data_IF_874357801422
#
_entry.id   IF_874357801422
#
_cell.length_a   1.000
_cell.length_b   1.000
_cell.length_c   1.000
_cell.angle_alpha   90.00
_cell.angle_beta   90.00
_cell.angle_gamma   90.00
#
_symmetry.space_group_name_H-M   'P 1'
#
loop_
_entity.id
_entity.type
_entity.pdbx_description
1 polymer ?
#
# COMPACT_ATOMS: atom_id res chain seq x y z
N UNK A 1 -13.34 21.75 5.07
CA UNK A 1 -13.52 20.40 5.48
C UNK A 1 -15.24 20.56 5.04
N UNK A 2 -15.66 20.36 4.24
CA UNK A 2 -17.14 20.24 4.59
C UNK A 2 -17.96 19.01 4.13
N UNK A 3 -17.52 17.45 4.08
CA UNK A 3 -17.32 16.43 3.35
C UNK A 3 -18.56 16.15 5.04
N UNK A 4 -17.90 16.48 6.03
CA UNK A 4 -18.16 15.81 7.33
C UNK A 4 -18.82 16.75 8.17
N UNK A 5 -19.69 17.50 7.73
CA UNK A 5 -20.73 18.56 7.85
C UNK A 5 -22.25 17.88 8.60
N UNK A 6 -22.46 17.19 7.65
CA UNK A 6 -24.41 16.81 7.85
C UNK A 6 -24.27 15.54 8.53
N UNK A 7 -23.55 15.10 9.62
CA UNK A 7 -23.71 13.70 10.45
C UNK A 7 -23.54 12.74 9.51
N UNK A 8 -22.19 12.53 9.54
CA UNK A 8 -21.27 11.62 9.25
C UNK A 8 -20.98 10.44 9.91
N UNK A 9 -21.32 9.54 10.03
CA UNK A 9 -21.17 8.24 11.30
C UNK A 9 -19.69 7.82 11.03
N UNK A 10 -19.52 7.07 12.53
CA UNK A 10 -18.20 6.96 12.80
C UNK A 10 -17.70 5.79 12.21
N UNK A 11 -16.30 6.42 11.13
CA UNK A 11 -16.06 5.52 10.18
C UNK A 11 -14.38 5.32 10.39
N UNK A 12 -14.40 4.34 10.25
CA UNK A 12 -12.41 3.91 10.03
C UNK A 12 -12.30 3.12 9.30
N UNK A 13 -10.82 2.94 8.44
CA UNK A 13 -10.27 2.87 7.62
C UNK A 13 -9.70 1.80 7.81
N UNK A 14 -8.47 0.50 7.59
CA UNK A 14 -7.69 0.18 7.52
C UNK A 14 -6.79 0.17 6.18
N UNK A 15 -5.73 0.12 5.78
CA UNK A 15 -4.76 0.20 4.46
C UNK A 15 -4.05 -1.25 4.99
N UNK A 16 -3.90 -1.91 3.66
CA UNK A 16 -2.79 -3.27 3.18
C UNK A 16 -2.17 -2.82 2.15
N UNK A 17 -0.92 -2.97 2.41
CA UNK A 17 -0.03 -2.96 1.09
C UNK A 17 -0.07 -4.52 0.81
N UNK A 18 -0.68 -4.67 -0.98
CA UNK A 18 -0.77 -5.98 -1.49
C UNK A 18 0.66 -6.47 -1.37
N UNK A 19 1.88 -5.92 -1.85
CA UNK A 19 3.57 -6.34 -2.35
C UNK A 19 3.64 -6.61 -1.23
N UNK A 20 3.94 -5.77 0.11
CA UNK A 20 4.10 -6.20 1.19
C UNK A 20 3.56 -7.22 1.90
N UNK A 21 2.43 -7.90 1.57
CA UNK A 21 1.26 -8.77 2.39
C UNK A 21 1.58 -10.07 1.52
N UNK A 22 2.10 -9.78 -0.41
CA UNK A 22 2.66 -11.23 -0.95
C UNK A 22 4.36 -11.19 -0.10
N UNK A 23 4.80 -10.75 -0.25
CA UNK A 23 6.33 -10.72 0.30
C UNK A 23 5.99 -11.49 1.88
N UNK A 24 5.57 -10.95 2.41
CA UNK A 24 5.20 -11.96 3.74
C UNK A 24 4.58 -13.51 3.48
N UNK A 25 3.79 -13.36 2.63
CA UNK A 25 3.13 -15.02 2.49
C UNK A 25 3.98 -15.35 1.78
N UNK A 26 4.69 -15.33 1.00
CA UNK A 26 6.19 -16.42 0.11
C UNK A 26 7.44 -16.04 0.88
N UNK A 27 7.38 -15.49 1.84
CA UNK A 27 8.92 -15.13 2.71
C UNK A 27 9.73 -14.78 2.05
N UNK A 28 9.36 -13.31 1.10
CA UNK A 28 10.90 -13.12 0.49
C UNK A 28 11.25 -12.07 1.24
N UNK A 29 12.83 -11.85 0.96
CA UNK A 29 13.49 -10.83 1.89
C UNK A 29 13.27 -9.39 1.70
N UNK A 30 13.03 -9.43 0.07
CA UNK A 30 12.34 -7.69 -0.29
C UNK A 30 11.34 -7.91 -0.88
N UNK A 31 10.48 -6.92 -0.56
CA UNK A 31 9.31 -6.18 -1.53
C UNK A 31 9.31 -6.35 -2.70
N UNK A 32 10.48 -5.89 -3.04
CA UNK A 32 10.85 -5.47 -4.47
C UNK A 32 10.82 -6.61 -5.56
N UNK A 33 10.70 -8.07 -4.60
CA UNK A 33 10.34 -8.88 -5.02
C UNK A 33 8.99 -9.73 -5.21
N UNK A 34 8.26 -8.92 -5.10
CA UNK A 34 6.94 -9.11 -4.87
C UNK A 34 6.39 -8.23 -5.59
N UNK A 35 7.29 -6.77 -6.35
CA UNK A 35 6.81 -5.79 -7.22
C UNK A 35 6.93 -6.20 -8.68
N UNK A 36 5.78 -6.29 -9.14
CA UNK A 36 6.49 -6.16 -10.91
C UNK A 36 7.12 -5.41 -12.01
N UNK A 37 7.04 -4.18 -11.22
CA UNK A 37 8.32 -3.17 -11.66
C UNK A 37 8.70 -1.88 -10.28
N UNK A 38 9.35 -2.54 -9.92
CA UNK A 38 9.91 -1.42 -8.40
C UNK A 38 10.33 -0.56 -8.72
N UNK A 39 9.47 0.42 -8.30
CA UNK A 39 9.66 2.26 -7.97
C UNK A 39 10.52 2.48 -6.59
N UNK A 40 11.41 2.85 -7.14
CA UNK A 40 12.54 3.69 -5.66
C UNK A 40 12.82 4.51 -5.96
N UNK A 41 13.38 5.30 -5.13
CA UNK A 41 14.05 6.76 -5.02
C UNK A 41 14.97 7.10 -6.24
N UNK A 42 15.85 6.07 -6.31
CA UNK A 42 16.82 5.94 -8.00
C UNK A 42 16.37 5.24 -8.87
N UNK A 43 15.11 4.50 -8.56
CA UNK A 43 14.41 3.65 -10.34
C UNK A 43 13.19 4.05 -10.47
N UNK A 44 13.47 4.87 -11.65
CA UNK A 44 12.33 5.78 -12.03
C UNK A 44 11.71 4.82 -13.35
N UNK A 45 12.68 3.76 -14.10
CA UNK A 45 11.98 3.27 -15.06
C UNK A 45 12.29 1.90 -14.86
N UNK A 46 11.25 0.62 -15.73
CA UNK A 46 12.14 -0.11 -15.99
C UNK A 46 13.49 -0.66 -16.05
#
# INVERSE_FOLDING_TARGET
MHVFAHGMPPHGGFALGLERWTARLLGLPNVRQATLFPRDLHRLTP
#
